data_IF_916921343644
#
_entry.id   IF_916921343644
#
_cell.length_a   1.000
_cell.length_b   1.000
_cell.length_c   1.000
_cell.angle_alpha   90.00
_cell.angle_beta   90.00
_cell.angle_gamma   90.00
#
_symmetry.space_group_name_H-M   'P 1'
#
loop_
_entity.id
_entity.type
_entity.pdbx_description
1 polymer ?
#
# COMPACT_ATOMS: atom_id res chain seq x y z
N UNK A 1 -10.70 -8.12 -4.29
CA UNK A 1 -10.57 -6.45 -4.02
C UNK A 1 -11.51 -5.86 -4.42
N UNK A 2 -12.02 -5.13 -3.16
CA UNK A 2 -12.93 -3.88 -3.96
C UNK A 2 -12.44 -3.11 -5.15
N UNK A 3 -13.03 -2.57 -5.62
CA UNK A 3 -13.18 -1.62 -7.03
C UNK A 3 -13.47 -0.67 -6.57
N UNK A 4 -13.05 1.02 -6.67
CA UNK A 4 -13.45 1.90 -6.05
C UNK A 4 -14.13 2.60 -7.19
N UNK A 5 -13.51 2.66 -8.46
CA UNK A 5 -13.97 3.05 -9.72
C UNK A 5 -13.06 4.28 -10.01
N UNK A 6 -12.30 4.55 -9.42
CA UNK A 6 -11.06 5.29 -9.77
C UNK A 6 -9.81 4.72 -10.25
N UNK A 7 -9.50 4.85 -11.78
CA UNK A 7 -8.64 4.20 -12.67
C UNK A 7 -7.02 4.20 -11.70
N UNK A 8 -6.73 4.89 -11.45
CA UNK A 8 -5.65 5.08 -11.10
C UNK A 8 -5.39 4.45 -9.87
N UNK A 9 -6.31 4.53 -8.95
CA UNK A 9 -6.23 3.93 -7.55
C UNK A 9 -6.45 2.58 -7.57
N UNK A 10 -7.27 2.54 -8.72
CA UNK A 10 -7.78 1.00 -8.39
C UNK A 10 -6.83 -0.11 -9.75
N UNK A 11 -5.65 0.91 -10.24
CA UNK A 11 -4.65 -0.25 -10.71
C UNK A 11 -3.60 -0.10 -9.75
N UNK A 12 -3.11 0.73 -9.20
CA UNK A 12 -2.59 0.72 -8.24
C UNK A 12 -2.66 -0.12 -6.86
N UNK A 13 -4.01 -0.64 -6.53
CA UNK A 13 -4.96 -1.27 -5.46
C UNK A 13 -4.21 -3.02 -6.17
N UNK A 14 -4.76 -2.99 -7.44
CA UNK A 14 -4.75 -4.36 -8.17
C UNK A 14 -2.74 -4.49 -8.62
N UNK A 15 -1.92 -3.76 -8.78
CA UNK A 15 -0.52 -4.36 -8.58
C UNK A 15 -0.14 -4.06 -7.25
N UNK A 16 -0.37 -3.72 -6.13
CA UNK A 16 -0.31 -4.23 -4.41
C UNK A 16 -0.51 -5.53 -4.07
N UNK A 17 -1.61 -5.99 -4.41
CA UNK A 17 -2.04 -7.06 -4.30
C UNK A 17 -1.37 -8.32 -5.36
N UNK A 18 -1.40 -8.14 -5.94
CA UNK A 18 -0.40 -9.12 -7.16
C UNK A 18 1.19 -9.02 -6.36
N UNK A 19 1.73 -8.05 -6.00
CA UNK A 19 2.85 -8.53 -5.33
C UNK A 19 3.24 -8.89 -4.05
N UNK A 20 2.24 -8.52 -3.37
CA UNK A 20 1.71 -9.32 -2.10
C UNK A 20 1.19 -11.03 -2.41
N UNK A 21 0.59 -11.19 -3.05
CA UNK A 21 0.62 -12.92 -3.78
C UNK A 21 1.78 -13.29 -4.07
N UNK A 22 2.39 -12.73 -5.08
CA UNK A 22 3.77 -13.33 -5.48
C UNK A 22 4.69 -13.31 -4.34
N UNK A 23 4.61 -12.74 -3.11
CA UNK A 23 5.34 -12.44 -2.23
C UNK A 23 5.56 -14.08 -1.37
N UNK A 24 4.20 -14.37 -0.87
CA UNK A 24 3.66 -15.80 0.05
C UNK A 24 4.19 -16.84 -1.02
N UNK A 25 4.62 -16.87 -1.93
CA UNK A 25 5.04 -18.13 -2.88
C UNK A 25 6.28 -18.00 -2.99
N UNK A 26 6.94 -16.72 -3.75
CA UNK A 26 8.63 -16.51 -3.54
C UNK A 26 9.75 -17.22 -2.70
N UNK A 27 10.62 -17.83 -3.81
CA UNK A 27 11.73 -17.78 -2.76
C UNK A 27 13.02 -17.10 -2.45
N UNK A 28 13.90 -17.19 -1.65
CA UNK A 28 14.64 -15.92 -0.65
C UNK A 28 15.22 -15.04 -2.06
N UNK A 29 15.50 -15.31 -3.05
CA UNK A 29 16.26 -14.17 -3.95
C UNK A 29 14.88 -13.25 -4.74
N UNK A 30 14.33 -13.84 -5.17
CA UNK A 30 12.45 -13.79 -5.17
C UNK A 30 11.78 -12.55 -4.52
N UNK A 31 11.87 -13.11 -2.63
CA UNK A 31 11.29 -12.26 -1.65
C UNK A 31 11.82 -11.09 -1.40
N UNK A 32 13.26 -11.21 -2.02
CA UNK A 32 14.10 -9.91 -1.43
C UNK A 32 13.97 -8.55 -2.86
N UNK A 33 13.33 -9.10 -3.80
CA UNK A 33 13.04 -8.62 -5.12
C UNK A 33 12.19 -7.66 -5.17
N UNK A 34 11.00 -8.48 -5.00
CA UNK A 34 9.36 -8.40 -4.59
C UNK A 34 9.46 -7.46 -3.50
N UNK A 35 9.99 -7.38 -2.74
CA UNK A 35 9.68 -6.50 -1.26
C UNK A 35 10.02 -5.30 -1.33
N UNK A 36 11.39 -5.19 -2.40
CA UNK A 36 11.75 -3.77 -2.75
C UNK A 36 10.65 -3.53 -3.68
N UNK A 37 10.14 -4.22 -4.67
CA UNK A 37 9.27 -3.81 -5.54
C UNK A 37 8.19 -2.90 -4.70
N UNK A 38 7.10 -4.07 -3.77
CA UNK A 38 6.41 -3.65 -3.23
C UNK A 38 6.70 -2.22 -2.54
N UNK A 39 7.87 -1.97 -1.56
CA UNK A 39 7.96 -1.03 -1.11
C UNK A 39 8.28 0.55 -1.90
N UNK A 40 8.42 0.11 -3.15
CA UNK A 40 8.50 1.46 -4.42
C UNK A 40 7.08 1.57 -4.96
N UNK A 41 6.06 0.63 -5.07
CA UNK A 41 5.51 0.53 -5.45
C UNK A 41 4.31 1.35 -4.67
N UNK A 42 4.41 1.01 -3.10
CA UNK A 42 3.42 2.09 -1.97
C UNK A 42 3.58 3.07 -1.91
N UNK A 43 5.40 3.76 -2.00
CA UNK A 43 5.58 5.00 -1.73
C UNK A 43 4.75 5.76 -2.77
N UNK A 44 5.16 5.04 -4.62
CA UNK A 44 4.36 6.02 -5.72
C UNK A 44 3.18 5.69 -5.66
N UNK A 45 2.42 4.90 -5.23
CA UNK A 45 1.19 4.55 -5.28
C UNK A 45 0.11 5.89 -3.93
N UNK A 46 0.92 6.36 -2.91
CA UNK A 46 0.37 6.96 -1.52
C UNK A 46 0.46 8.02 -2.04
N UNK A 47 2.08 8.40 -3.04
CA UNK A 47 2.58 10.29 -3.45
C UNK A 47 1.42 9.97 -4.47
N UNK A 48 0.66 9.74 -5.06
CA UNK A 48 -0.58 10.00 -5.91
C UNK A 48 -2.08 10.42 -5.06
N UNK A 49 -2.14 9.37 -4.08
CA UNK A 49 -3.50 9.39 -3.36
C UNK A 49 -2.77 10.64 -2.46
N UNK A 50 -1.53 11.26 -2.14
CA UNK A 50 -1.46 12.34 -1.04
C UNK A 50 -1.60 13.41 -1.99
N UNK A 51 -1.29 13.83 -3.16
CA UNK A 51 -1.84 14.24 -4.64
C UNK A 51 -3.29 14.76 -4.45
N UNK A 52 -3.76 14.02 -4.52
CA UNK A 52 -5.45 14.31 -4.69
C UNK A 52 -5.81 14.77 -3.59
N UNK A 53 -5.24 14.11 -2.29
CA UNK A 53 -5.53 14.81 -1.00
C UNK A 53 -5.58 15.99 -0.66
N UNK A 54 -4.44 17.06 -1.67
CA UNK A 54 -4.12 17.98 -1.40
C UNK A 54 -4.75 18.77 -2.68
N UNK A 55 -5.22 18.23 -3.90
CA UNK A 55 -5.69 19.00 -5.15
C UNK A 55 -7.10 19.29 -4.39
N UNK A 56 -7.73 18.31 -3.73
CA UNK A 56 -9.38 18.66 -3.73
C UNK A 56 -9.63 18.91 -2.09
N UNK A 57 -8.77 19.35 -1.46
CA UNK A 57 -8.99 19.42 -0.24
C UNK A 57 -9.24 18.50 0.92
N UNK A 58 -8.80 17.27 0.98
CA UNK A 58 -9.64 16.22 1.39
C UNK A 58 -9.48 16.75 3.09
N UNK A 59 -10.46 16.45 3.47
CA UNK A 59 -10.78 16.75 5.35
C UNK A 59 -10.21 15.70 5.54
N UNK A 60 -10.17 14.41 5.64
CA UNK A 60 -9.50 13.17 6.28
C UNK A 60 -7.76 13.31 5.95
N UNK A 61 -7.46 14.42 5.22
CA UNK A 61 -5.96 14.32 5.39
C UNK A 61 -4.93 13.94 6.52
N UNK A 62 -5.27 14.49 7.25
CA UNK A 62 -4.15 14.21 8.25
C UNK A 62 -3.79 12.44 9.00
N UNK A 63 -5.31 11.69 8.95
CA UNK A 63 -5.58 10.56 9.46
C UNK A 63 -5.13 9.74 8.07
N UNK A 64 -5.27 10.00 7.14
CA UNK A 64 -5.14 8.91 6.03
C UNK A 64 -3.61 9.39 5.33
N UNK A 65 -2.72 10.27 5.29
CA UNK A 65 -1.39 10.51 5.15
C UNK A 65 -1.09 9.75 6.39
N UNK A 66 -1.54 9.91 8.13
CA UNK A 66 -0.82 9.29 8.90
C UNK A 66 -0.16 7.78 8.99
N UNK A 67 -1.49 7.04 8.09
CA UNK A 67 -1.42 5.30 8.11
C UNK A 67 -0.74 4.98 6.48
N UNK A 68 -0.81 6.28 5.94
CA UNK A 68 0.11 6.13 5.27
C UNK A 68 2.06 5.81 5.20
N UNK A 69 1.92 6.94 5.96
CA UNK A 69 3.17 7.29 7.05
C UNK A 69 3.96 5.92 7.65
N UNK A 70 2.91 5.15 8.34
CA UNK A 70 2.85 3.98 9.24
C UNK A 70 3.25 2.98 8.87
N UNK A 71 2.45 2.96 7.55
CA UNK A 71 2.65 1.64 6.90
C UNK A 71 4.21 2.05 6.00
N UNK A 72 4.57 3.02 5.31
CA UNK A 72 5.63 2.91 4.57
C UNK A 72 7.14 2.81 5.82
N UNK A 73 6.50 3.02 7.15
CA UNK A 73 7.99 2.81 7.81
C UNK A 73 8.09 1.78 7.96
N UNK A 74 7.16 1.09 8.40
CA UNK A 74 7.06 -0.67 8.48
C UNK A 74 7.62 -1.37 7.45
N UNK A 75 7.18 -1.25 6.18
CA UNK A 75 7.80 -1.25 5.11
C UNK A 75 9.46 -1.21 4.94
N UNK A 76 9.51 0.00 5.21
CA UNK A 76 11.48 0.34 4.97
C UNK A 76 12.21 -0.32 6.17
N UNK A 77 11.75 -1.11 7.11
CA UNK A 77 12.34 -1.30 8.13
C UNK A 77 12.22 -3.11 7.88
N UNK A 78 11.53 -3.11 7.11
CA UNK A 78 11.27 -4.74 6.88
C UNK A 78 12.39 -4.95 5.63
N UNK A 79 12.01 -3.94 4.86
CA UNK A 79 13.01 -3.91 3.44
C UNK A 79 14.64 -4.19 3.96
N UNK A 80 15.00 -3.37 4.85
CA UNK A 80 16.26 -3.07 5.14
C UNK A 80 16.66 -4.56 6.00
N UNK A 81 16.07 -5.67 6.67
CA UNK A 81 16.28 -7.03 7.20
C UNK A 81 15.99 -8.04 6.00
N UNK A 82 15.14 -7.78 5.23
CA UNK A 82 15.07 -8.42 4.07
C UNK A 82 16.33 -8.47 3.24
N UNK A 83 17.09 -6.90 2.89
CA UNK A 83 18.28 -7.31 1.63
C UNK A 83 19.26 -7.56 2.79
N UNK A 84 19.18 -7.60 3.91
CA UNK A 84 20.35 -8.34 5.27
C UNK A 84 19.98 -10.32 5.30
N UNK A 85 19.12 -10.60 4.05
CA UNK A 85 18.87 -11.98 4.78
C UNK A 85 17.59 -12.16 5.80
N UNK A 86 17.29 -11.50 6.54
CA UNK A 86 16.70 -11.78 7.04
C UNK A 86 14.95 -11.99 6.97
N UNK A 87 14.43 -12.89 7.23
CA UNK A 87 13.12 -12.92 6.20
C UNK A 87 12.55 -13.46 6.89
N UNK A 88 12.63 -14.25 8.23
CA UNK A 88 11.26 -14.80 8.90
C UNK A 88 10.15 -13.73 9.57
N UNK A 89 10.71 -12.65 9.72
CA UNK A 89 9.65 -11.56 10.75
C UNK A 89 8.70 -11.13 9.08
N UNK A 90 9.88 -10.75 7.99
CA UNK A 90 8.96 -10.30 7.00
C UNK A 90 7.49 -10.81 6.14
N UNK A 91 8.39 -12.08 6.01
CA UNK A 91 7.40 -13.45 5.73
C UNK A 91 5.96 -13.31 6.82
N UNK A 92 6.14 -13.33 7.84
CA UNK A 92 4.77 -13.55 8.78
C UNK A 92 4.30 -12.08 8.22
N UNK A 93 5.16 -11.06 8.39
CA UNK A 93 3.96 -9.71 8.36
C UNK A 93 3.53 -9.71 7.34
N UNK A 94 3.91 -10.35 5.80
CA UNK A 94 2.94 -10.06 4.90
C UNK A 94 1.58 -11.20 4.64
N UNK A 95 2.07 -12.17 5.33
CA UNK A 95 1.01 -13.49 5.42
C UNK A 95 0.17 -13.23 6.86
N UNK A 96 0.14 -12.59 7.63
CA UNK A 96 -0.67 -11.70 9.01
C UNK A 96 -1.36 -10.87 8.67
N UNK A 97 -0.34 -9.70 8.21
CA UNK A 97 -0.82 -8.19 8.44
C UNK A 97 -1.04 -7.29 7.22
N UNK A 98 -0.68 -7.59 5.87
CA UNK A 98 -0.45 -6.34 5.14
C UNK A 98 -1.50 -6.92 4.06
N UNK A 99 -2.37 -7.85 3.79
CA UNK A 99 -3.51 -7.51 3.53
C UNK A 99 -4.76 -7.29 4.25
N UNK A 100 -4.79 -7.71 5.31
CA UNK A 100 -5.92 -7.46 6.18
C UNK A 100 -5.77 -5.65 6.06
N UNK A 101 -4.23 -5.18 6.69
CA UNK A 101 -4.51 -3.44 6.28
C UNK A 101 -4.64 -3.02 5.31
N UNK A 102 -4.36 -3.46 3.85
CA UNK A 102 -4.70 -2.77 2.42
C UNK A 102 -6.49 -3.40 2.35
N UNK A 103 -7.02 -4.50 2.63
CA UNK A 103 -8.68 -4.37 2.30
C UNK A 103 -9.10 -3.40 3.18
N UNK A 104 -8.70 -2.89 4.57
CA UNK A 104 -9.35 -2.30 5.87
C UNK A 104 -8.85 -0.78 5.19
N UNK A 105 -8.10 -0.64 4.80
CA UNK A 105 -7.27 0.65 4.04
C UNK A 105 -7.99 1.40 2.43
N UNK A 106 -8.37 0.80 1.97
CA UNK A 106 -9.16 0.06 0.82
C UNK A 106 -10.84 0.77 1.07
N UNK A 107 -11.37 -0.43 1.94
CA UNK A 107 -12.84 -0.24 2.13
C UNK A 107 -13.18 1.14 2.83
N UNK A 108 -12.38 1.73 3.68
CA UNK A 108 -12.59 2.64 4.66
C UNK A 108 -12.05 4.86 4.34
N UNK A 109 -10.52 4.16 4.03
CA UNK A 109 -10.05 5.47 3.94
C UNK A 109 -10.05 5.97 2.32
N UNK A 110 -9.59 4.78 1.56
CA UNK A 110 -9.21 5.32 -0.07
C UNK A 110 -11.03 5.74 -0.59
N UNK A 111 -11.71 4.76 -0.32
CA UNK A 111 -13.64 4.92 -0.46
C UNK A 111 -13.64 6.30 -0.12
N UNK A 112 -13.43 6.72 0.91
CA UNK A 112 -14.12 8.01 1.57
C UNK A 112 -13.30 8.91 0.33
N UNK A 113 -12.02 9.17 -0.17
CA UNK A 113 -10.88 9.82 -0.35
C UNK A 113 -11.77 9.67 -2.18
N UNK A 114 -12.68 8.21 -3.00
CA UNK A 114 -12.94 9.01 -3.85
C UNK A 114 -13.91 10.00 -4.06
N UNK A 115 -15.19 9.19 -3.02
CA UNK A 115 -16.32 9.84 -3.51
C UNK A 115 -16.21 11.77 -2.63
N UNK A 116 -15.16 11.79 -2.02
CA UNK A 116 -14.99 12.66 -2.16
C UNK A 116 -14.07 13.96 -3.33
N UNK A 117 -13.32 12.96 -4.06
CA UNK A 117 -12.98 13.67 -5.24
C UNK A 117 -14.24 13.85 -6.07
N UNK A 118 -15.20 12.58 -6.60
CA UNK A 118 -16.10 12.52 -7.10
C UNK A 118 -17.17 13.99 -7.09
N UNK A 119 -17.55 14.11 -5.82
CA UNK A 119 -18.08 15.25 -5.32
C UNK A 119 -17.45 16.53 -5.77
N UNK A 120 -16.90 16.16 -5.75
CA UNK A 120 -15.48 18.29 -6.18
C UNK A 120 -14.86 18.23 -7.62
N UNK A 121 -15.49 17.44 -8.40
CA UNK A 121 -14.73 16.64 -9.84
C UNK A 121 -15.76 18.00 -11.07
#
# INVERSE_FOLDING_TARGET
>A
MQHLNHADIDCDHQHFADITTRLKTSDTDQFKRLFSELLSHTETHFKREEQFIEQYDYPGKSEHCGEHNRLLTELRQFNQRVQQGRLTMARAYINDRVDEWLHQHITNMDAALVKHIESHS
#
